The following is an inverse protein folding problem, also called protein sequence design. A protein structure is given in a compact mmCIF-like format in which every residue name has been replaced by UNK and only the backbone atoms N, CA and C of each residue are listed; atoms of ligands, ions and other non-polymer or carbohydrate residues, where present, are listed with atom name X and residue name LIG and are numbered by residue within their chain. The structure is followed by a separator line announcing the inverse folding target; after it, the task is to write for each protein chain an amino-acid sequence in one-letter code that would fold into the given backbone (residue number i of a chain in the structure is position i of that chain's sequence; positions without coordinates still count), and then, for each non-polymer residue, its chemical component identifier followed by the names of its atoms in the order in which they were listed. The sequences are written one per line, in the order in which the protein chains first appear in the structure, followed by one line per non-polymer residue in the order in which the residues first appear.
data_IF_261180886265
#
_entry.id   IF_261180886265
#
_cell.length_a   1.000
_cell.length_b   1.000
_cell.length_c   1.000
_cell.angle_alpha   90.00
_cell.angle_beta   90.00
_cell.angle_gamma   90.00
#
_symmetry.space_group_name_H-M   'P 1'
#
loop_
_entity.id
_entity.type
_entity.pdbx_description
1 polymer ?
#
# COMPACT_ATOMS: atom_id res chain seq x y z
N UNK A 1 22.09 -1.32 -18.96
CA UNK A 1 20.92 -2.29 -18.59
C UNK A 1 19.83 -1.22 -17.69
N UNK A 2 18.82 -1.83 -18.90
CA UNK A 2 17.50 -1.19 -18.98
C UNK A 2 16.46 -1.75 -17.71
N UNK A 3 15.75 -0.33 -17.01
CA UNK A 3 15.10 -0.57 -15.55
C UNK A 3 13.74 -1.70 -16.08
N UNK A 4 13.87 -2.78 -16.19
CA UNK A 4 12.79 -3.54 -16.19
C UNK A 4 11.39 -3.56 -15.59
N UNK A 5 11.19 -2.60 -15.12
CA UNK A 5 9.73 -1.95 -14.04
C UNK A 5 8.54 -3.07 -14.17
N UNK A 6 7.92 -3.88 -14.87
CA UNK A 6 7.33 -5.09 -15.16
C UNK A 6 7.41 -6.70 -14.83
N UNK A 7 8.70 -6.69 -14.67
CA UNK A 7 9.49 -8.23 -13.43
C UNK A 7 9.43 -7.68 -12.18
N UNK A 8 10.39 -6.52 -12.03
CA UNK A 8 10.73 -5.64 -10.45
C UNK A 8 9.13 -5.82 -9.51
N UNK A 9 7.96 -4.73 -10.20
CA UNK A 9 7.12 -4.53 -9.55
C UNK A 9 5.96 -6.02 -9.19
N UNK A 10 5.94 -6.77 -10.18
CA UNK A 10 5.71 -8.28 -9.94
C UNK A 10 6.06 -8.81 -8.51
N UNK A 11 7.49 -9.03 -8.77
CA UNK A 11 8.14 -10.11 -7.84
C UNK A 11 8.02 -9.24 -6.35
N UNK A 12 7.89 -7.75 -6.18
CA UNK A 12 7.78 -7.59 -4.84
C UNK A 12 6.62 -7.45 -4.56
N UNK A 13 5.57 -7.19 -5.41
CA UNK A 13 3.88 -7.38 -5.16
C UNK A 13 3.90 -8.87 -4.59
N UNK A 14 4.31 -10.43 -5.53
CA UNK A 14 4.39 -11.77 -5.01
C UNK A 14 4.55 -11.93 -3.40
N UNK A 15 6.03 -11.12 -3.41
CA UNK A 15 6.74 -11.01 -2.01
C UNK A 15 5.94 -10.86 -0.93
N UNK A 16 5.40 -9.49 -1.09
CA UNK A 16 4.96 -8.72 0.08
C UNK A 16 3.83 -9.93 0.24
N UNK A 17 2.95 -9.85 -0.62
CA UNK A 17 1.96 -11.21 -0.49
C UNK A 17 1.83 -12.10 0.37
N UNK A 18 3.37 -12.81 -0.18
CA UNK A 18 3.39 -14.19 0.46
C UNK A 18 3.86 -13.96 2.08
N UNK A 19 4.71 -13.44 1.94
CA UNK A 19 5.14 -13.02 2.99
C UNK A 19 3.99 -12.08 4.53
N UNK A 20 2.95 -11.98 3.80
CA UNK A 20 1.59 -10.97 4.45
C UNK A 20 2.05 -9.91 5.28
N UNK A 21 3.38 -8.94 4.79
CA UNK A 21 4.14 -8.09 4.97
C UNK A 21 3.17 -6.97 5.43
N UNK A 22 2.03 -6.68 4.88
CA UNK A 22 0.93 -5.10 5.33
C UNK A 22 -0.06 -5.63 6.54
N UNK A 23 0.18 -7.15 6.92
CA UNK A 23 -0.75 -7.52 7.89
C UNK A 23 -0.30 -7.17 9.09
N UNK A 24 -1.18 -6.61 9.94
CA UNK A 24 -1.13 -6.65 11.37
C UNK A 24 -1.51 -6.88 12.26
N UNK A 25 -1.02 -7.13 13.74
CA UNK A 25 -2.01 -7.30 14.93
C UNK A 25 -1.35 -5.83 15.94
N UNK A 26 -2.61 -6.61 16.79
CA UNK A 26 -2.16 -5.30 17.62
C UNK A 26 -1.04 -5.39 18.98
N UNK A 27 -0.05 -4.80 18.62
CA UNK A 27 1.11 -4.90 19.53
C UNK A 27 1.10 -4.00 20.81
N UNK A 28 0.46 -4.05 21.94
CA UNK A 28 0.72 -2.47 22.57
C UNK A 28 2.26 -2.26 23.07
N UNK A 29 3.28 -2.93 22.31
CA UNK A 29 4.92 -2.43 22.57
C UNK A 29 5.14 -1.99 21.40
N UNK A 30 4.33 -1.54 20.68
CA UNK A 30 5.03 -0.56 19.04
C UNK A 30 3.51 0.38 19.01
N UNK A 31 4.05 1.79 18.82
CA UNK A 31 3.08 3.01 18.77
C UNK A 31 2.14 2.46 17.48
N UNK A 32 1.24 2.67 18.06
CA UNK A 32 -0.19 2.24 16.67
C UNK A 32 0.05 3.62 15.80
N UNK A 33 -0.24 3.33 14.84
CA UNK A 33 -0.80 4.08 13.49
C UNK A 33 -1.56 3.49 12.93
N UNK A 34 -3.47 4.29 12.57
CA UNK A 34 -3.83 4.05 11.66
C UNK A 34 -3.91 5.29 10.18
N UNK A 35 -3.51 4.86 8.99
CA UNK A 35 -4.01 5.38 7.74
C UNK A 35 -5.15 5.17 7.33
N UNK A 36 -6.19 5.59 6.88
CA UNK A 36 -7.59 5.20 6.30
C UNK A 36 -8.04 6.23 5.41
N UNK A 37 -8.00 5.87 3.48
CA UNK A 37 -8.73 6.03 2.84
C UNK A 37 -10.06 6.45 2.52
N UNK A 38 -10.76 7.32 1.57
CA UNK A 38 -12.32 6.51 1.34
C UNK A 38 -12.33 5.57 0.89
N UNK A 39 -13.23 4.47 0.85
CA UNK A 39 -13.11 3.69 0.12
C UNK A 39 -14.05 4.17 -1.19
N UNK A 40 -13.73 3.30 -2.38
CA UNK A 40 -14.47 3.86 -3.37
C UNK A 40 -15.82 2.63 -3.41
N UNK A 41 -16.86 4.02 -4.25
CA UNK A 41 -17.79 2.92 -4.69
C UNK A 41 -17.78 2.45 -5.60
N UNK A 42 -18.39 1.24 -6.02
CA UNK A 42 -18.16 0.10 -6.96
C UNK A 42 -18.82 0.36 -8.16
N UNK A 43 -18.80 1.82 -8.41
CA UNK A 43 -19.66 2.56 -9.46
C UNK A 43 -19.13 2.52 -10.75
N UNK A 44 -18.37 1.44 -11.60
CA UNK A 44 -18.20 1.38 -12.96
C UNK A 44 -16.99 0.36 -13.11
N UNK A 45 -16.37 0.23 -14.24
CA UNK A 45 -15.21 -1.02 -14.53
C UNK A 45 -13.69 -0.04 -14.51
N UNK A 46 -13.69 -0.43 -12.94
CA UNK A 46 -12.55 -0.07 -12.19
C UNK A 46 -11.86 1.07 -11.73
N UNK A 47 -10.92 1.64 -11.53
CA UNK A 47 -10.27 3.11 -10.69
C UNK A 47 -10.20 3.63 -11.67
N UNK A 48 -11.01 4.73 -11.83
CA UNK A 48 -10.20 6.57 -12.33
C UNK A 48 -9.00 7.06 -11.82
N UNK A 49 -8.64 7.31 -12.67
CA UNK A 49 -7.22 8.69 -11.98
C UNK A 49 -7.22 9.03 -11.21
N UNK A 50 -8.70 9.36 -9.98
CA UNK A 50 -8.76 10.45 -8.86
C UNK A 50 -8.75 9.31 -7.69
N UNK A 51 -8.67 8.13 -7.70
CA UNK A 51 -8.61 7.25 -6.88
C UNK A 51 -6.85 6.58 -6.72
N UNK A 52 -6.27 6.08 -7.46
CA UNK A 52 -4.62 6.44 -7.12
C UNK A 52 -4.03 7.58 -6.83
N UNK A 53 -4.42 9.02 -7.05
CA UNK A 53 -4.29 10.22 -6.38
C UNK A 53 -4.33 9.74 -5.22
N UNK A 54 -5.36 9.69 -4.60
CA UNK A 54 -5.81 9.19 -2.88
C UNK A 54 -4.56 8.16 -2.17
N UNK A 55 -5.28 7.18 -2.69
CA UNK A 55 -4.47 6.23 -2.41
C UNK A 55 -2.78 5.91 -2.21
N UNK A 56 -2.10 6.58 -3.26
CA UNK A 56 -0.96 6.69 -3.45
C UNK A 56 -0.62 7.58 -2.25
N UNK A 57 -1.15 8.45 -1.62
CA UNK A 57 -0.67 9.28 -0.81
C UNK A 57 -1.08 9.02 0.55
N UNK A 58 -1.63 8.16 0.66
CA UNK A 58 -2.11 7.03 1.83
C UNK A 58 -0.74 6.29 2.19
N UNK A 59 -0.79 4.87 0.99
CA UNK A 59 0.20 4.52 0.65
C UNK A 59 1.52 5.24 1.23
N UNK A 60 1.84 6.16 0.21
CA UNK A 60 3.78 6.85 0.92
C UNK A 60 3.19 7.19 2.32
N UNK A 61 2.25 7.82 3.49
CA UNK A 61 2.28 7.93 4.26
C UNK A 61 1.93 6.77 5.42
N UNK A 62 1.60 5.45 4.94
CA UNK A 62 1.72 4.31 5.74
C UNK A 62 3.23 4.04 5.89
N UNK A 63 3.46 3.45 4.61
CA UNK A 63 4.82 3.17 4.65
C UNK A 63 6.20 4.20 5.54
N UNK A 64 5.89 5.62 5.09
CA UNK A 64 6.55 6.19 6.24
C UNK A 64 6.11 6.76 7.84
N UNK A 65 5.32 5.87 8.27
CA UNK A 65 5.27 5.93 9.92
C UNK A 65 5.19 4.28 10.29
N UNK A 66 5.55 3.22 8.80
CA UNK A 66 6.15 2.05 9.41
C UNK A 66 7.68 2.23 9.55
N UNK A 67 8.41 3.50 8.66
CA UNK A 67 9.41 3.02 8.82
C UNK A 67 10.07 4.11 9.83
N UNK A 68 9.39 4.11 10.61
CA UNK A 68 9.80 5.36 12.16
C UNK A 68 9.38 6.82 11.36
N UNK A 69 9.54 7.05 10.49
CA UNK A 69 9.59 8.51 10.07
C UNK A 69 10.75 8.82 9.51
#
# INVERSE_FOLDING_TARGET
MDYNFREIEKNWQSFWNRHHVYQVEVDPAKPKYYVLDMFPYPSGAGLHVGHPLGYIASDIYARYKRHCG
#
